data_IF_490089828841
#
_entry.id   IF_490089828841
#
_cell.length_a   1.000
_cell.length_b   1.000
_cell.length_c   1.000
_cell.angle_alpha   90.00
_cell.angle_beta   90.00
_cell.angle_gamma   90.00
#
_symmetry.space_group_name_H-M   'P 1'
#
loop_
_entity.id
_entity.type
_entity.pdbx_description
1 polymer ?
#
# COMPACT_ATOMS: atom_id res chain seq x y z
N UNK A 1 -15.46 -11.67 1.47
CA UNK A 1 -15.63 -13.07 0.89
C UNK A 1 -14.74 -13.45 -0.42
N UNK A 2 -14.22 -12.69 -1.17
CA UNK A 2 -13.11 -12.90 -1.73
C UNK A 2 -12.03 -13.19 -0.86
N UNK A 3 -11.36 -12.54 0.20
CA UNK A 3 -10.09 -12.91 0.42
C UNK A 3 -10.23 -14.61 1.36
N UNK A 4 -11.71 -14.48 1.58
CA UNK A 4 -11.72 -16.22 2.14
C UNK A 4 -11.77 -17.32 1.17
N UNK A 5 -12.14 -17.12 -0.32
CA UNK A 5 -11.57 -17.46 -1.37
C UNK A 5 -10.29 -17.95 -2.06
N UNK A 6 -9.27 -16.97 -1.66
CA UNK A 6 -7.56 -17.11 -1.50
C UNK A 6 -7.59 -18.08 -0.94
N UNK A 7 -8.01 -18.72 0.08
CA UNK A 7 -7.48 -19.37 0.92
C UNK A 7 -8.36 -20.90 0.89
N UNK A 8 -9.07 -21.39 -0.22
CA UNK A 8 -9.32 -22.53 0.01
C UNK A 8 -8.28 -23.18 -1.11
N UNK A 9 -7.61 -22.90 -1.73
CA UNK A 9 -6.84 -23.12 -2.73
C UNK A 9 -5.50 -23.66 -1.96
N UNK A 10 -4.68 -23.34 -0.88
CA UNK A 10 -3.97 -23.61 -0.70
C UNK A 10 -3.43 -25.30 -0.24
N UNK A 11 -2.78 -25.88 -0.93
CA UNK A 11 -2.13 -27.13 -0.24
C UNK A 11 -0.89 -27.33 1.05
N UNK A 12 -1.42 -28.67 1.59
CA UNK A 12 -0.11 -28.47 2.39
C UNK A 12 1.15 -27.84 2.89
N UNK A 13 1.68 -27.80 1.45
CA UNK A 13 3.22 -27.62 1.29
C UNK A 13 3.86 -25.82 1.18
N UNK A 14 2.19 -24.79 0.98
CA UNK A 14 2.32 -23.77 0.53
C UNK A 14 2.13 -23.34 2.07
N UNK A 15 2.45 -23.35 3.03
CA UNK A 15 1.81 -23.06 4.50
C UNK A 15 2.85 -21.21 4.69
N UNK A 16 3.57 -20.72 3.82
CA UNK A 16 4.54 -20.14 3.65
C UNK A 16 4.41 -18.81 2.84
N UNK A 17 3.74 -18.98 1.91
CA UNK A 17 3.26 -18.66 0.22
C UNK A 17 1.96 -17.35 0.72
N UNK A 18 2.24 -16.25 0.62
CA UNK A 18 1.47 -15.14 0.73
C UNK A 18 0.41 -15.31 -0.50
N UNK A 19 -0.60 -15.56 0.24
CA UNK A 19 -1.06 -14.99 -1.62
C UNK A 19 -2.05 -13.45 -1.44
N UNK A 20 -1.71 -12.60 -0.39
CA UNK A 20 -2.49 -11.58 -0.74
C UNK A 20 -1.38 -10.46 0.10
N UNK A 21 -1.14 -9.24 -0.52
CA UNK A 21 -0.38 -8.17 -0.38
C UNK A 21 -1.17 -7.10 -0.03
N UNK A 22 -0.13 -5.90 0.94
CA UNK A 22 -0.85 -4.60 0.83
C UNK A 22 0.20 -3.88 0.03
N UNK A 23 -0.54 -2.50 -0.55
CA UNK A 23 0.24 -1.40 -0.91
C UNK A 23 0.74 -0.44 0.61
N UNK A 24 1.90 -0.38 0.56
CA UNK A 24 2.24 0.16 1.85
C UNK A 24 3.46 1.34 2.22
N UNK A 25 3.17 2.06 2.37
CA UNK A 25 3.75 3.31 3.04
C UNK A 25 4.04 3.42 4.13
N UNK A 26 3.39 2.94 5.10
CA UNK A 26 3.32 3.11 6.49
C UNK A 26 2.76 4.02 7.13
N UNK A 27 1.44 4.81 6.01
CA UNK A 27 0.58 5.71 6.27
C UNK A 27 -0.68 4.93 7.04
N UNK A 28 -1.61 5.37 7.73
CA UNK A 28 -2.89 5.23 8.39
C UNK A 28 -4.00 4.53 7.81
N UNK A 29 -4.02 4.66 6.57
CA UNK A 29 -4.95 3.61 5.42
C UNK A 29 -4.39 2.38 5.38
N UNK A 30 -3.00 2.40 5.08
CA UNK A 30 -2.82 0.96 4.80
C UNK A 30 -2.11 -0.34 5.67
N UNK A 31 -2.30 0.59 7.17
CA UNK A 31 -1.76 0.28 8.14
C UNK A 31 -3.48 -0.28 8.94
N UNK A 32 -4.14 0.43 8.47
CA UNK A 32 -5.43 -0.12 9.04
C UNK A 32 -5.77 -1.32 7.75
N UNK A 33 -5.65 -1.16 7.09
CA UNK A 33 -5.74 -2.33 6.02
C UNK A 33 -5.23 -3.63 6.47
N UNK A 34 -3.95 -3.13 6.74
CA UNK A 34 -2.63 -4.20 7.17
C UNK A 34 -3.51 -5.22 8.40
N UNK A 35 -3.99 -4.20 9.34
CA UNK A 35 -4.55 -4.85 10.41
C UNK A 35 -5.85 -5.69 10.41
N UNK A 36 -6.77 -4.77 9.26
CA UNK A 36 -8.27 -5.57 9.15
C UNK A 36 -7.98 -6.90 8.18
N UNK A 37 -6.81 -7.16 7.42
CA UNK A 37 -5.83 -8.46 6.95
C UNK A 37 -5.91 -9.34 7.75
N UNK A 38 -4.85 -9.19 8.83
CA UNK A 38 -5.00 -9.72 10.28
C UNK A 38 -6.02 -10.58 10.96
N UNK A 39 -6.76 -9.58 11.06
CA UNK A 39 -8.02 -10.16 11.85
C UNK A 39 -9.04 -11.15 11.06
N UNK A 40 -9.09 -10.86 9.19
CA UNK A 40 -10.04 -12.00 8.30
C UNK A 40 -8.99 -13.05 7.83
N UNK A 41 -7.38 -12.98 8.18
CA UNK A 41 -6.72 -14.27 7.54
C UNK A 41 -6.46 -14.93 8.56
N UNK A 42 -6.04 -16.50 8.19
CA UNK A 42 -5.06 -17.51 9.15
C UNK A 42 -3.83 -17.11 9.72
N UNK A 43 -4.02 -16.89 11.10
CA UNK A 43 -2.46 -16.50 11.50
C UNK A 43 -1.38 -17.16 10.82
N UNK A 44 -1.36 -18.58 10.49
CA UNK A 44 -0.40 -19.01 9.70
C UNK A 44 -0.28 -18.60 8.11
N UNK A 45 -0.43 -17.90 7.88
CA UNK A 45 -0.80 -16.97 6.25
C UNK A 45 0.19 -15.67 6.41
N UNK A 46 1.44 -15.76 6.00
CA UNK A 46 1.78 -14.40 5.88
C UNK A 46 1.08 -13.37 5.08
N UNK A 47 1.27 -12.24 5.30
CA UNK A 47 1.12 -10.95 4.88
C UNK A 47 2.32 -10.48 4.24
N UNK A 48 2.33 -9.89 2.45
CA UNK A 48 3.16 -9.02 1.94
C UNK A 48 2.75 -7.75 2.24
N UNK A 49 3.90 -6.71 2.53
CA UNK A 49 3.77 -5.29 2.71
C UNK A 49 4.92 -4.89 1.76
N UNK A 50 4.07 -4.65 0.25
CA UNK A 50 4.64 -4.04 -0.85
C UNK A 50 5.04 -2.39 -1.26
N UNK A 51 6.27 -2.03 -0.35
CA UNK A 51 6.80 -0.67 0.02
C UNK A 51 7.48 -0.34 -1.30
N UNK A 52 7.19 0.54 -1.74
CA UNK A 52 7.76 1.08 -3.43
C UNK A 52 8.81 2.48 -2.95
N UNK A 53 9.68 2.62 -3.13
CA UNK A 53 10.35 3.88 -2.85
C UNK A 53 11.15 4.24 -4.07
N UNK A 54 11.17 5.48 -4.26
CA UNK A 54 11.98 6.17 -5.96
C UNK A 54 12.85 6.56 -5.45
N UNK A 55 14.00 6.59 -6.23
CA UNK A 55 15.14 7.43 -5.66
C UNK A 55 16.30 7.32 -6.93
N UNK A 56 17.50 7.95 -6.77
CA UNK A 56 18.86 7.93 -8.07
C UNK A 56 19.87 6.28 -7.38
N UNK A 57 19.68 6.13 -6.23
CA UNK A 57 20.40 5.34 -5.63
C UNK A 57 19.43 4.34 -4.99
N UNK A 58 19.75 2.99 -4.53
CA UNK A 58 19.32 2.72 -3.29
C UNK A 58 19.21 2.98 -1.62
N UNK A 59 20.27 3.83 -1.63
CA UNK A 59 20.42 4.67 -0.51
C UNK A 59 19.22 6.13 -0.37
N UNK A 60 18.94 6.34 -1.49
CA UNK A 60 18.17 7.81 -1.79
C UNK A 60 16.43 6.98 -1.45
N UNK A 61 16.61 5.77 -2.08
CA UNK A 61 15.51 5.28 -1.58
C UNK A 61 14.86 4.75 -0.16
N UNK A 62 15.97 4.23 0.34
CA UNK A 62 16.51 3.59 2.14
C UNK A 62 15.56 5.02 2.83
N UNK A 63 16.07 6.14 2.54
CA UNK A 63 15.69 7.11 3.14
C UNK A 63 14.75 7.70 2.73
N UNK A 64 14.00 7.67 1.76
CA UNK A 64 12.57 8.15 1.34
C UNK A 64 11.69 8.07 2.52
N UNK A 65 10.37 9.42 2.84
CA UNK A 65 9.74 9.29 3.11
C UNK A 65 8.75 7.91 3.83
N UNK A 66 8.13 7.82 2.86
CA UNK A 66 7.60 6.47 2.54
C UNK A 66 8.32 4.84 2.88
N UNK A 67 9.37 5.32 2.94
CA UNK A 67 10.40 3.80 3.50
C UNK A 67 10.39 4.10 4.75
N UNK A 68 10.69 5.20 5.12
CA UNK A 68 10.87 5.26 7.01
C UNK A 68 9.70 5.23 7.40
N UNK A 69 8.57 5.71 6.86
CA UNK A 69 7.21 5.54 8.12
C UNK A 69 6.86 3.90 7.84
N UNK A 70 7.22 3.29 6.30
CA UNK A 70 6.96 1.65 6.48
C UNK A 70 7.39 1.49 7.10
N UNK A 71 8.95 1.27 7.39
CA UNK A 71 9.73 0.38 8.30
C UNK A 71 8.88 0.56 9.88
N UNK A 72 8.81 1.99 10.34
CA UNK A 72 8.52 2.06 11.46
C UNK A 72 6.86 1.40 11.84
N UNK A 73 5.81 1.65 10.84
CA UNK A 73 5.00 1.38 11.56
C UNK A 73 4.73 -0.30 10.88
N UNK A 74 5.79 -1.06 10.63
CA UNK A 74 6.02 -2.40 10.53
C UNK A 74 6.63 -2.85 11.82
N UNK A 75 7.81 -2.18 12.62
CA UNK A 75 7.84 -2.50 14.09
C UNK A 75 6.49 -2.22 14.86
N UNK A 76 5.89 -1.28 14.57
CA UNK A 76 4.53 -1.29 15.35
C UNK A 76 3.52 -2.70 14.70
N UNK A 77 3.55 -2.99 13.83
CA UNK A 77 2.82 -4.33 13.22
C UNK A 77 3.03 -5.46 14.06
N UNK A 78 4.66 -5.37 14.13
CA UNK A 78 4.98 -6.74 14.74
C UNK A 78 4.80 -6.82 15.83
N UNK A 79 5.11 -5.53 16.75
CA UNK A 79 5.05 -5.61 18.18
C UNK A 79 3.53 -6.02 18.54
N UNK A 80 2.40 -5.58 17.89
CA UNK A 80 0.73 -5.57 18.33
C UNK A 80 0.37 -7.23 17.83
N UNK A 81 0.92 -7.41 16.95
CA UNK A 81 0.58 -9.10 16.20
C UNK A 81 1.70 -9.75 15.86
N UNK A 82 2.76 -10.38 16.75
CA UNK A 82 4.25 -10.75 17.36
C UNK A 82 3.88 -12.16 15.79
N UNK A 83 2.50 -12.52 16.43
CA UNK A 83 2.59 -14.10 15.47
C UNK A 83 2.14 -14.35 14.39
N UNK A 84 1.66 -12.91 13.80
CA UNK A 84 1.86 -12.89 12.08
C UNK A 84 2.90 -12.80 11.42
N UNK A 85 3.17 -13.29 10.26
CA UNK A 85 4.53 -13.36 10.17
C UNK A 85 4.27 -12.06 8.27
N UNK A 86 4.88 -10.72 9.00
CA UNK A 86 4.92 -9.85 8.10
C UNK A 86 5.88 -9.83 7.37
N UNK A 87 5.90 -10.13 6.34
CA UNK A 87 6.92 -9.67 5.03
C UNK A 87 6.90 -8.51 4.40
N UNK A 88 7.71 -7.57 4.71
CA UNK A 88 7.85 -6.13 4.26
C UNK A 88 9.21 -6.36 2.80
N UNK A 89 8.61 -5.97 1.59
CA UNK A 89 9.04 -6.05 0.82
C UNK A 89 9.45 -4.82 -0.22
N UNK A 90 10.79 -4.68 0.19
CA UNK A 90 10.96 -3.16 -0.07
C UNK A 90 11.55 -3.24 -1.72
N UNK A 91 10.93 -2.54 -2.53
CA UNK A 91 10.66 -1.97 -3.88
C UNK A 91 11.39 -1.22 -4.36
N UNK A 92 12.74 -0.93 -4.24
CA UNK A 92 13.81 0.10 -4.80
C UNK A 92 13.63 0.33 -6.50
N UNK A 93 13.28 1.61 -6.65
CA UNK A 93 12.96 2.11 -8.52
C UNK A 93 13.54 3.07 -8.60
N UNK A 94 15.21 2.73 -9.67
CA UNK A 94 15.82 3.85 -9.79
C UNK A 94 15.13 4.93 -10.89
N UNK A 95 15.50 5.96 -11.23
CA UNK A 95 14.75 7.06 -12.43
C UNK A 95 15.06 6.09 -13.44
N UNK A 96 16.53 5.27 -13.78
CA UNK A 96 16.89 4.56 -15.46
C UNK A 96 15.35 3.53 -15.26
N UNK A 97 15.48 2.80 -14.34
CA UNK A 97 13.82 2.32 -14.10
C UNK A 97 12.92 2.39 -14.69
N UNK A 98 12.70 3.76 -14.45
CA UNK A 98 11.28 4.50 -14.03
C UNK A 98 11.65 4.88 -16.17
N UNK A 99 12.34 5.30 -16.53
CA UNK A 99 12.49 5.85 -18.16
C UNK A 99 12.07 4.86 -19.01
N UNK A 100 12.68 3.60 -18.50
CA UNK A 100 13.06 2.30 -19.11
C UNK A 100 11.61 1.92 -19.61
N UNK A 101 10.80 1.83 -18.54
CA UNK A 101 9.54 1.60 -18.43
C UNK A 101 8.04 2.33 -18.78
N UNK A 102 8.45 3.65 -18.54
CA UNK A 102 7.63 4.71 -18.65
C UNK A 102 6.77 4.85 -20.05
N UNK A 103 6.63 4.15 -21.03
CA UNK A 103 6.13 4.00 -22.85
C UNK A 103 4.88 3.13 -22.18
N UNK A 104 5.25 2.27 -21.31
CA UNK A 104 4.45 0.81 -21.02
C UNK A 104 3.58 1.48 -20.04
N UNK A 105 4.05 1.60 -19.15
CA UNK A 105 2.92 2.46 -17.78
C UNK A 105 2.57 3.27 -18.63
N UNK A 106 2.77 4.48 -19.47
CA UNK A 106 1.55 5.64 -19.70
C UNK A 106 0.66 4.70 -20.86
N UNK A 107 1.07 3.87 -21.60
CA UNK A 107 -0.02 2.87 -22.40
C UNK A 107 -1.41 2.20 -21.65
N UNK A 108 -0.20 1.93 -20.96
CA UNK A 108 -1.53 1.28 -19.34
C UNK A 108 -2.35 2.43 -18.46
N UNK A 109 -1.89 3.45 -18.50
CA UNK A 109 -2.74 4.54 -17.59
C UNK A 109 -3.69 5.03 -18.60
N UNK A 110 -3.55 4.86 -20.17
CA UNK A 110 -4.29 5.55 -21.05
C UNK A 110 -5.89 5.76 -20.71
N UNK A 111 -6.57 6.78 -20.61
CA UNK A 111 -6.31 8.11 -20.96
C UNK A 111 -5.62 9.25 -20.15
N UNK A 112 -5.43 8.89 -19.08
CA UNK A 112 -4.64 9.36 -18.06
C UNK A 112 -3.10 9.71 -18.60
N UNK A 113 -2.89 11.21 -18.34
CA UNK A 113 -2.19 12.00 -19.10
C UNK A 113 -1.37 13.09 -18.35
N UNK A 114 -1.66 13.39 -16.83
CA UNK A 114 -1.27 14.24 -15.93
C UNK A 114 0.40 13.42 -14.97
N UNK A 115 1.01 14.67 -15.09
CA UNK A 115 2.48 13.77 -14.22
C UNK A 115 1.84 13.36 -12.96
N UNK A 116 1.05 13.27 -12.03
CA UNK A 116 -0.09 12.74 -10.93
C UNK A 116 0.06 11.48 -11.25
N UNK A 117 -0.46 11.33 -12.22
CA UNK A 117 -1.56 10.04 -12.96
C UNK A 117 -0.26 9.06 -12.97
N UNK A 118 1.10 9.76 -13.87
CA UNK A 118 1.97 8.59 -14.09
C UNK A 118 2.55 8.29 -13.17
N UNK A 119 3.12 9.19 -11.65
CA UNK A 119 3.70 8.92 -10.71
C UNK A 119 2.50 7.97 -9.51
N UNK A 120 1.61 8.23 -9.51
CA UNK A 120 0.77 7.46 -9.16
C UNK A 120 0.72 5.68 -9.74
N UNK A 121 0.81 5.83 -11.21
CA UNK A 121 0.57 5.00 -12.13
C UNK A 121 1.95 3.97 -11.74
N UNK A 122 2.73 4.50 -11.81
CA UNK A 122 4.43 4.14 -11.58
C UNK A 122 4.49 3.02 -10.45
N UNK A 123 4.07 3.60 -9.22
CA UNK A 123 3.88 3.29 -8.21
C UNK A 123 3.26 1.81 -8.48
N UNK A 124 1.52 2.26 -8.80
CA UNK A 124 1.25 0.78 -8.72
C UNK A 124 2.04 0.12 -9.91
N UNK A 125 2.38 -0.07 -11.01
CA UNK A 125 2.79 -0.77 -12.14
C UNK A 125 4.22 -1.25 -11.16
N UNK A 126 5.16 -1.04 -10.33
CA UNK A 126 6.60 -1.48 -9.70
C UNK A 126 6.08 -2.16 -8.26
N UNK A 127 4.97 -1.87 -7.49
CA UNK A 127 4.45 -2.41 -6.84
C UNK A 127 3.89 -4.27 -7.46
N UNK A 128 2.74 -3.77 -8.70
CA UNK A 128 2.30 -5.31 -8.69
C UNK A 128 3.54 -5.96 -9.66
N UNK A 129 4.10 -6.34 -9.91
CA UNK A 129 5.28 -6.90 -10.35
C UNK A 129 5.96 -7.41 -8.56
N UNK A 130 5.87 -6.86 -7.56
CA UNK A 130 5.70 -7.64 -6.28
C UNK A 130 7.73 -8.01 -6.21
N UNK A 131 8.46 -7.54 -6.86
CA UNK A 131 9.93 -7.83 -6.94
C UNK A 131 10.89 -6.83 -6.49
N UNK A 132 11.39 -7.50 -4.77
CA UNK A 132 11.80 -6.68 -4.09
C UNK A 132 13.32 -7.28 -3.41
N UNK A 133 13.55 -6.25 -2.17
CA UNK A 133 14.15 -7.52 -1.08
C UNK A 133 13.47 -7.44 0.01
N UNK A 134 13.83 -8.12 1.10
CA UNK A 134 13.08 -8.65 2.30
C UNK A 134 14.26 -8.10 3.15
N UNK A 135 13.45 -7.64 4.43
CA UNK A 135 14.29 -7.14 5.47
C UNK A 135 15.95 -7.38 5.62
N UNK A 136 16.21 -8.99 5.73
CA UNK A 136 17.39 -9.36 5.10
C UNK A 136 18.28 -9.14 4.72
N UNK A 137 17.74 -8.87 3.26
CA UNK A 137 18.61 -8.51 1.90
C UNK A 137 18.21 -9.77 0.71
N UNK A 138 17.43 -10.35 1.22
CA UNK A 138 17.06 -11.18 0.44
C UNK A 138 16.06 -11.14 -1.05
N UNK A 139 16.67 -10.99 -1.80
CA UNK A 139 15.76 -11.01 -2.94
C UNK A 139 14.21 -12.25 -3.34
N UNK A 140 13.44 -11.20 -3.20
CA UNK A 140 12.21 -11.96 -3.05
C UNK A 140 10.97 -11.33 -4.18
N UNK A 141 10.21 -12.49 -4.31
CA UNK A 141 8.88 -11.99 -5.74
C UNK A 141 7.83 -12.29 -4.90
N UNK A 142 6.98 -11.39 -4.52
CA UNK A 142 5.53 -11.66 -3.51
C UNK A 142 4.86 -12.61 -5.08
N UNK A 143 4.27 -13.64 -4.25
CA UNK A 143 3.19 -14.54 -4.82
C UNK A 143 2.08 -13.84 -5.07
N UNK A 144 1.53 -12.77 -3.97
CA UNK A 144 0.38 -12.25 -4.07
C UNK A 144 -0.50 -11.96 -5.25
N UNK A 145 -1.79 -12.79 -4.78
CA UNK A 145 -2.95 -12.73 -6.17
C UNK A 145 -4.19 -11.28 -5.88
N UNK A 146 -3.90 -11.37 -4.74
CA UNK A 146 -5.05 -9.83 -3.87
C UNK A 146 -3.49 -8.93 -3.70
N UNK A 147 -4.10 -7.46 -4.43
CA UNK A 147 -3.16 -6.87 -3.84
C UNK A 147 -4.12 -5.54 -2.86
N UNK A 148 -4.05 -5.29 -1.51
CA UNK A 148 -5.19 -4.01 -1.28
C UNK A 148 -3.96 -2.88 -1.42
N UNK A 149 -4.93 -1.91 -1.27
CA UNK A 149 -4.91 -0.15 -1.46
C UNK A 149 -6.01 0.59 -0.38
N UNK A 150 -5.22 1.10 -0.02
CA UNK A 150 -5.99 2.73 0.55
C UNK A 150 -5.90 3.60 0.19
N UNK A 151 -5.92 3.20 -1.34
CA UNK A 151 -6.73 4.69 -2.22
C UNK A 151 -7.83 4.86 -2.53
N UNK A 152 -8.43 5.99 -1.91
CA UNK A 152 -9.98 6.27 -2.30
C UNK A 152 -10.64 6.01 -0.41
N UNK A 153 -9.49 5.81 0.30
CA UNK A 153 -9.70 6.25 2.00
C UNK A 153 -10.38 7.49 2.29
N UNK A 154 -9.29 8.34 1.46
CA UNK A 154 -9.11 10.14 1.89
C UNK A 154 -10.80 10.65 1.26
N UNK A 155 -11.24 10.34 0.59
CA UNK A 155 -12.39 10.65 -0.32
C UNK A 155 -13.73 10.08 0.63
N UNK A 156 -13.23 9.09 1.21
CA UNK A 156 -14.67 8.23 1.95
C UNK A 156 -14.51 8.54 3.21
N UNK A 157 -13.42 8.71 4.00
CA UNK A 157 -13.10 8.66 5.33
C UNK A 157 -13.45 10.57 5.52
N UNK A 158 -13.32 11.14 4.82
CA UNK A 158 -12.34 12.42 4.90
C UNK A 158 -11.05 13.19 5.52
N UNK A 159 -10.30 12.52 4.84
CA UNK A 159 -9.13 12.30 5.43
C UNK A 159 -8.11 13.73 5.20
N UNK A 160 -8.93 14.59 4.13
CA UNK A 160 -7.86 15.46 3.32
C UNK A 160 -8.06 17.09 4.22
N UNK A 161 -7.08 17.47 3.99
CA UNK A 161 -7.33 18.80 5.27
C UNK A 161 -8.19 20.08 4.98
N UNK A 162 -8.73 19.60 3.23
CA UNK A 162 -10.25 20.36 3.29
C UNK A 162 -11.28 19.65 3.91
N UNK A 163 -11.32 18.81 3.85
CA UNK A 163 -12.45 17.76 5.19
C UNK A 163 -12.52 18.15 6.47
N UNK A 164 -11.17 18.17 7.21
CA UNK A 164 -11.02 18.75 8.20
C UNK A 164 -11.43 20.31 8.17
N UNK A 165 -11.04 21.39 7.60
CA UNK A 165 -11.44 22.97 7.52
C UNK A 165 -13.07 22.74 7.58
N UNK A 166 -14.02 21.80 6.36
CA UNK A 166 -15.06 21.97 6.30
C UNK A 166 -16.16 21.83 7.49
N UNK A 167 -14.99 20.77 8.12
CA UNK A 167 -16.02 20.16 9.28
C UNK A 167 -15.80 21.28 10.91
N UNK A 168 -14.08 21.98 10.71
CA UNK A 168 -14.12 23.01 11.91
C UNK A 168 -14.65 24.53 11.66
N UNK A 169 -15.51 25.19 10.34
CA UNK A 169 -15.59 25.89 9.88
C UNK A 169 -16.84 26.40 11.00
N UNK A 170 -17.75 25.59 11.76
CA UNK A 170 -18.58 25.94 11.74
C UNK A 170 -18.75 24.87 13.64
N UNK A 171 -19.28 25.29 14.82
CA UNK A 171 -19.12 24.26 15.71
C UNK A 171 -20.67 24.24 16.07
N UNK A 172 -21.42 24.08 14.87
CA UNK A 172 -22.41 23.65 14.96
C UNK A 172 -23.00 22.87 13.98
N UNK A 173 -24.55 22.07 13.15
CA UNK A 173 -24.65 20.83 12.35
C UNK A 173 -24.33 21.88 11.22
N UNK A 174 -24.00 22.97 10.60
CA UNK A 174 -23.67 23.81 9.57
C UNK A 174 -22.24 22.78 8.96
N UNK A 175 -21.17 22.57 10.10
CA UNK A 175 -20.16 22.04 9.42
C UNK A 175 -20.27 20.50 9.15
N UNK A 176 -20.96 19.52 9.56
CA UNK A 176 -21.94 18.53 9.17
C UNK A 176 -21.90 18.23 7.72
N UNK A 177 -22.99 19.61 7.27
CA UNK A 177 -23.38 19.74 6.57
C UNK A 177 -22.38 19.88 5.42
N UNK A 178 -21.81 20.59 5.21
CA UNK A 178 -20.57 21.14 4.15
C UNK A 178 -19.42 19.94 4.17
N UNK A 179 -19.36 19.25 5.13
CA UNK A 179 -18.64 18.00 5.43
C UNK A 179 -19.00 16.72 3.98
N UNK A 180 -20.34 16.58 4.78
CA UNK A 180 -21.18 15.58 3.84
C UNK A 180 -20.88 16.01 2.25
N UNK A 181 -20.88 17.40 2.49
CA UNK A 181 -21.44 17.96 0.34
C UNK A 181 -20.06 17.75 -0.42
N UNK A 182 -19.39 17.71 0.75
CA UNK A 182 -17.64 17.52 0.32
C UNK A 182 -17.58 16.20 -0.09
N UNK A 183 -17.82 15.23 0.45
CA UNK A 183 -17.47 13.84 1.29
C UNK A 183 -18.54 13.06 -0.75
N UNK A 184 -19.66 13.88 -1.29
CA UNK A 184 -20.69 13.27 -2.22
C UNK A 184 -20.17 14.04 -3.49
N UNK A 185 -19.06 14.69 -3.63
CA UNK A 185 -18.23 15.18 -4.82
C UNK A 185 -17.03 14.30 -5.67
#
# INVERSE_FOLDING_TARGET
RRLRCAQEEVGAEEKETSNVAVLFSGGVDCTAIATLMHSCLSPALAIDLLNVSFGASEEDCERAPDRLSGRSTLEELQACFPDRVWRFVAINVTHEEVLLHSEHISAVLHPLDTVMDFNIGAALWFAGRGQGTLSDGTPYCSRARVVLSGAGADEQLGGYARHVTAACKDSDSAGWHLLREELHR
#
